data_IF_383131423180
#
_entry.id   IF_383131423180
#
_cell.length_a   1.000
_cell.length_b   1.000
_cell.length_c   1.000
_cell.angle_alpha   90.00
_cell.angle_beta   90.00
_cell.angle_gamma   90.00
#
_symmetry.space_group_name_H-M   'P 1'
#
loop_
_entity.id
_entity.type
_entity.pdbx_description
1 polymer ?
#
# COMPACT_ATOMS: atom_id res chain seq x y z
N UNK A 1 0.48 -20.52 42.59
CA UNK A 1 0.08 -19.26 41.58
C UNK A 1 -0.41 -19.30 40.46
N UNK A 2 -1.83 -20.30 40.37
CA UNK A 2 -2.26 -20.25 39.02
C UNK A 2 -3.55 -19.08 38.90
N UNK A 3 -2.76 -18.69 37.48
CA UNK A 3 -2.94 -17.15 36.94
C UNK A 3 -4.30 -17.99 35.74
N UNK A 4 -5.43 -18.25 35.93
CA UNK A 4 -6.53 -18.34 34.83
C UNK A 4 -6.84 -16.81 34.78
N UNK A 5 -6.59 -16.75 33.15
CA UNK A 5 -7.49 -16.05 32.33
C UNK A 5 -7.20 -15.87 31.20
N UNK A 6 -7.33 -16.53 30.37
CA UNK A 6 -8.66 -16.39 29.05
C UNK A 6 -8.87 -15.25 28.34
N UNK A 7 -7.62 -14.29 27.81
CA UNK A 7 -8.16 -13.43 26.85
C UNK A 7 -8.41 -13.69 25.22
N UNK A 8 -10.19 -14.25 25.79
CA UNK A 8 -10.55 -14.40 24.14
C UNK A 8 -10.87 -13.44 23.80
N UNK A 9 -10.15 -12.31 23.12
CA UNK A 9 -11.27 -11.40 21.66
C UNK A 9 -10.09 -10.54 21.26
N UNK A 10 -8.65 -10.72 21.15
CA UNK A 10 -7.35 -9.21 20.71
C UNK A 10 -7.59 -10.02 19.31
N UNK A 11 -8.26 -11.39 18.73
CA UNK A 11 -7.44 -11.86 17.28
C UNK A 11 -7.95 -11.09 16.21
N UNK A 12 -8.57 -9.94 16.13
CA UNK A 12 -9.66 -9.95 15.15
C UNK A 12 -9.00 -8.62 14.52
N UNK A 13 -7.48 -8.21 15.27
CA UNK A 13 -6.76 -7.08 14.00
C UNK A 13 -5.87 -7.00 13.26
N UNK A 14 -4.85 -8.29 13.15
CA UNK A 14 -3.86 -8.72 12.77
C UNK A 14 -4.11 -9.16 11.10
N UNK A 15 -5.71 -9.43 10.46
CA UNK A 15 -5.36 -8.94 8.91
C UNK A 15 -6.48 -8.97 8.55
N UNK A 16 -6.52 -7.06 8.38
CA UNK A 16 -6.86 -5.91 8.00
C UNK A 16 -6.31 -5.87 6.25
N UNK A 17 -6.76 -6.88 5.78
CA UNK A 17 -6.05 -6.62 3.97
C UNK A 17 -6.37 -4.82 3.75
N UNK A 18 -5.43 -3.79 3.47
CA UNK A 18 -5.58 -2.78 2.91
C UNK A 18 -6.59 -1.85 2.01
N UNK A 19 -8.10 -1.91 2.70
CA UNK A 19 -9.40 -1.80 2.26
C UNK A 19 -9.65 -0.73 3.34
N UNK A 20 -8.98 -0.25 4.32
CA UNK A 20 -10.02 0.39 5.46
C UNK A 20 -10.20 1.75 5.20
N UNK A 21 -10.29 2.60 3.79
CA UNK A 21 -10.56 3.38 3.69
C UNK A 21 -11.88 3.48 2.39
N UNK A 22 -12.60 3.53 3.19
CA UNK A 22 -14.27 3.35 2.48
C UNK A 22 -14.91 4.40 2.18
N UNK A 23 -14.19 5.68 2.59
CA UNK A 23 -14.69 6.58 2.30
C UNK A 23 -13.36 7.07 0.86
N UNK A 24 -12.11 7.18 1.08
CA UNK A 24 -11.28 7.12 -0.13
C UNK A 24 -11.85 6.99 -1.41
N UNK A 25 -11.96 7.75 -2.64
CA UNK A 25 -12.39 7.49 -3.94
C UNK A 25 -11.23 7.67 -4.52
N UNK A 26 -10.36 6.61 -5.42
CA UNK A 26 -9.71 6.70 -6.69
C UNK A 26 -9.87 7.72 -7.43
N UNK A 27 -8.92 8.43 -7.70
CA UNK A 27 -8.65 9.55 -9.41
C UNK A 27 -8.41 8.79 -10.48
N UNK A 28 -8.22 7.53 -10.02
CA UNK A 28 -7.71 7.08 -11.43
C UNK A 28 -8.81 6.11 -12.06
N UNK A 29 -9.40 4.90 -11.11
CA UNK A 29 -10.44 4.10 -11.51
C UNK A 29 -11.60 4.10 -10.96
N UNK A 30 -12.23 5.62 -10.31
CA UNK A 30 -13.14 5.86 -9.73
C UNK A 30 -13.78 4.45 -8.15
N UNK A 31 -13.24 4.06 -8.26
CA UNK A 31 -13.62 3.08 -6.90
C UNK A 31 -13.54 3.96 -5.80
N UNK A 32 -13.40 3.22 -4.69
CA UNK A 32 -13.38 3.71 -3.41
C UNK A 32 -12.78 2.76 -2.69
N UNK A 33 -12.28 2.48 -1.36
CA UNK A 33 -11.05 1.54 -0.97
C UNK A 33 -9.85 1.75 -1.33
N UNK A 34 -9.40 2.53 -1.63
CA UNK A 34 -8.14 2.88 -1.86
C UNK A 34 -7.91 4.54 -2.32
N UNK A 35 -6.40 4.74 -2.32
CA UNK A 35 -6.13 6.21 -2.83
C UNK A 35 -5.51 5.53 -4.11
N UNK A 36 -5.17 6.79 -5.00
CA UNK A 36 -4.82 6.63 -6.29
C UNK A 36 -3.51 6.17 -6.38
N UNK A 37 -2.75 6.90 -5.58
CA UNK A 37 -1.36 5.97 -5.46
C UNK A 37 -1.41 4.43 -5.05
N UNK A 38 -2.06 3.57 -4.61
CA UNK A 38 -2.38 2.71 -4.35
C UNK A 38 -3.81 1.83 -5.22
N UNK A 39 -3.43 2.32 -6.22
CA UNK A 39 -4.71 1.93 -6.93
C UNK A 39 -3.97 0.83 -8.56
N UNK A 40 -4.25 -0.72 -8.24
CA UNK A 40 -3.31 -1.35 -8.85
C UNK A 40 -3.53 -1.09 -10.70
N UNK A 41 -4.46 -0.60 -10.75
CA UNK A 41 -4.54 -0.24 -12.43
C UNK A 41 -4.17 1.14 -12.80
N UNK A 42 -3.45 1.74 -11.93
CA UNK A 42 -2.70 3.11 -12.37
C UNK A 42 -0.99 2.80 -13.00
N UNK A 43 -1.66 3.59 -14.31
CA UNK A 43 -0.22 3.34 -15.23
C UNK A 43 1.08 4.54 -14.78
N UNK A 44 0.88 5.60 -13.89
CA UNK A 44 1.53 6.20 -13.02
C UNK A 44 2.09 5.76 -12.22
N UNK A 45 1.74 5.08 -11.38
CA UNK A 45 2.05 4.71 -10.12
C UNK A 45 1.88 5.65 -8.95
N UNK A 46 2.71 5.44 -7.98
CA UNK A 46 2.93 6.39 -6.67
C UNK A 46 3.02 7.86 -6.87
N UNK A 47 3.99 8.26 -8.04
CA UNK A 47 4.31 9.70 -8.47
C UNK A 47 2.82 10.04 -9.45
N UNK A 48 2.50 11.55 -9.40
CA UNK A 48 1.26 11.97 -10.12
C UNK A 48 2.12 12.67 -11.60
N UNK A 49 3.47 12.69 -11.32
CA UNK A 49 4.27 13.24 -13.14
C UNK A 49 4.12 11.82 -13.48
N UNK A 50 3.62 10.42 -12.96
CA UNK A 50 4.66 9.27 -13.60
C UNK A 50 6.04 8.98 -14.03
N UNK A 51 6.57 9.98 -13.05
CA UNK A 51 8.11 9.73 -12.62
C UNK A 51 8.36 8.49 -11.66
N UNK A 52 8.79 7.25 -12.28
CA UNK A 52 9.15 5.93 -11.63
C UNK A 52 10.74 6.21 -11.71
N UNK A 53 11.36 4.84 -11.09
CA UNK A 53 13.07 4.65 -11.12
C UNK A 53 13.06 4.66 -12.65
N UNK A 54 13.86 5.45 -13.36
CA UNK A 54 14.77 5.51 -14.23
C UNK A 54 15.68 4.66 -14.91
N UNK A 55 16.00 4.27 -13.98
CA UNK A 55 16.97 2.70 -13.85
C UNK A 55 16.84 1.88 -14.53
N UNK A 56 15.36 1.19 -13.18
CA UNK A 56 15.21 -0.24 -13.56
C UNK A 56 13.13 -0.22 -14.20
N UNK A 57 12.94 0.93 -14.09
CA UNK A 57 11.31 1.40 -15.00
C UNK A 57 10.52 0.77 -13.86
N UNK A 58 10.85 1.04 -12.17
CA UNK A 58 9.63 1.01 -11.55
C UNK A 58 8.65 1.98 -11.40
N UNK A 59 7.35 2.29 -11.27
CA UNK A 59 6.62 3.11 -10.85
C UNK A 59 6.35 3.25 -9.00
N UNK A 60 7.45 2.38 -8.77
CA UNK A 60 7.43 2.20 -6.97
C UNK A 60 8.24 2.95 -6.03
N UNK A 61 9.27 3.75 -6.78
CA UNK A 61 10.55 4.07 -6.13
C UNK A 61 11.50 5.19 -7.42
N UNK A 62 12.06 5.80 -6.79
CA UNK A 62 13.01 6.32 -7.42
C UNK A 62 14.52 6.07 -7.37
N UNK A 63 15.48 6.48 -8.30
CA UNK A 63 16.47 5.98 -8.84
C UNK A 63 17.56 5.93 -7.63
N UNK A 64 16.78 6.62 -6.55
CA UNK A 64 17.95 7.32 -5.54
C UNK A 64 17.43 5.67 -4.60
N UNK A 65 16.15 5.32 -4.57
CA UNK A 65 15.72 4.15 -3.79
C UNK A 65 16.00 2.65 -4.62
N UNK A 66 16.69 2.51 -5.20
CA UNK A 66 16.36 1.26 -6.32
C UNK A 66 17.34 0.46 -5.95
N UNK A 67 17.07 -0.36 -5.49
CA UNK A 67 17.19 -1.67 -4.98
C UNK A 67 18.90 -2.15 -6.11
N UNK A 68 18.50 -2.30 -7.36
CA UNK A 68 19.67 -3.09 -8.56
C UNK A 68 20.29 -1.99 -8.74
N UNK A 69 20.25 0.02 -8.20
CA UNK A 69 20.77 0.78 -7.99
C UNK A 69 22.12 0.70 -6.99
N UNK A 70 21.38 0.67 -5.98
CA UNK A 70 21.96 0.76 -4.43
C UNK A 70 23.08 -0.62 -4.45
N UNK A 71 23.19 -1.37 -5.13
CA UNK A 71 24.58 -2.65 -5.14
C UNK A 71 25.45 -2.38 -5.66
#
# INVERSE_FOLDING_TARGET
MLRTSSRPFALALLFAPLETLPFAKCFVCSKTGHLSSQCPDNPKGIFPNGSGCYFCGSVKHKKADCPEYKK
#
